data_IF_572579270700
#
_entry.id   IF_572579270700
#
_cell.length_a   1.000
_cell.length_b   1.000
_cell.length_c   1.000
_cell.angle_alpha   90.00
_cell.angle_beta   90.00
_cell.angle_gamma   90.00
#
_symmetry.space_group_name_H-M   'P 1'
#
loop_
_entity.id
_entity.type
_entity.pdbx_description
1 polymer ?
#
# COMPACT_ATOMS: atom_id res chain seq x y z
N UNK A 1 -0.37 -7.30 -30.43
CA UNK A 1 0.34 -7.66 -29.72
C UNK A 1 0.28 -8.79 -29.09
N UNK A 2 0.36 -8.52 -27.74
CA UNK A 2 -0.33 -9.37 -27.35
C UNK A 2 -1.34 -10.37 -27.26
N UNK A 3 -1.58 -10.79 -28.37
CA UNK A 3 -2.84 -11.08 -28.87
C UNK A 3 -3.39 -12.07 -28.07
N UNK A 4 -3.32 -12.95 -27.14
CA UNK A 4 -3.98 -13.58 -26.25
C UNK A 4 -4.02 -13.34 -24.86
N UNK A 5 -3.87 -11.65 -25.09
CA UNK A 5 -3.94 -11.10 -23.62
C UNK A 5 -5.09 -10.13 -23.52
N UNK A 6 -5.75 -10.05 -25.05
CA UNK A 6 -6.19 -8.93 -25.36
C UNK A 6 -7.54 -9.25 -25.97
N UNK A 7 -9.30 -9.30 -25.26
CA UNK A 7 -10.16 -10.48 -25.62
C UNK A 7 -10.89 -9.43 -26.69
N UNK A 8 -11.39 -9.89 -28.11
CA UNK A 8 -12.09 -9.58 -28.90
C UNK A 8 -13.37 -10.15 -28.83
N UNK A 9 -14.11 -8.94 -29.21
CA UNK A 9 -15.47 -9.17 -29.13
C UNK A 9 -16.08 -9.44 -30.40
N UNK A 10 -16.15 -10.41 -31.46
CA UNK A 10 -16.73 -10.60 -32.56
C UNK A 10 -18.06 -9.94 -32.36
N UNK A 11 -19.00 -9.49 -31.80
CA UNK A 11 -20.30 -9.30 -31.85
C UNK A 11 -20.43 -7.68 -31.88
N UNK A 12 -19.44 -7.03 -31.27
CA UNK A 12 -19.29 -6.06 -31.40
C UNK A 12 -18.22 -5.18 -32.43
N UNK A 13 -16.91 -6.40 -33.00
CA UNK A 13 -15.84 -5.98 -33.89
C UNK A 13 -15.11 -5.00 -32.87
N UNK A 14 -15.14 -4.91 -31.59
CA UNK A 14 -14.00 -4.36 -30.51
C UNK A 14 -13.22 -5.55 -29.51
N UNK A 15 -12.21 -4.58 -29.53
CA UNK A 15 -11.03 -5.33 -28.56
C UNK A 15 -11.90 -4.60 -26.92
N UNK A 16 -12.09 -5.63 -25.92
CA UNK A 16 -12.54 -5.32 -24.93
C UNK A 16 -11.19 -5.98 -23.44
N UNK A 17 -10.88 -4.45 -23.24
CA UNK A 17 -10.11 -5.00 -21.86
C UNK A 17 -10.67 -4.83 -20.67
N UNK A 18 -10.40 -5.72 -19.90
CA UNK A 18 -10.46 -5.76 -18.24
C UNK A 18 -9.80 -4.62 -17.95
N UNK A 19 -10.38 -3.38 -17.62
CA UNK A 19 -9.37 -2.34 -16.73
C UNK A 19 -9.85 -2.49 -15.17
N UNK A 20 -8.94 -2.19 -15.04
CA UNK A 20 -9.25 -1.95 -13.20
C UNK A 20 -7.44 -1.05 -12.92
N UNK A 21 -7.39 -0.86 -11.49
CA UNK A 21 -6.83 -0.11 -11.14
C UNK A 21 -5.43 -0.47 -10.47
N UNK A 22 -4.44 -0.53 -10.51
CA UNK A 22 -3.10 -0.81 -9.58
C UNK A 22 -2.47 0.15 -8.74
N UNK A 23 -2.64 -0.32 -7.41
CA UNK A 23 -1.94 0.49 -6.21
C UNK A 23 -0.84 -0.31 -5.34
N UNK A 24 -0.05 0.28 -4.17
CA UNK A 24 0.63 -0.69 -4.16
C UNK A 24 0.13 -0.15 -2.05
N UNK A 25 0.59 -0.39 -1.35
CA UNK A 25 0.23 -0.83 0.14
C UNK A 25 1.67 -0.93 0.64
N UNK A 26 1.91 -0.40 1.80
CA UNK A 26 2.88 -0.23 2.67
C UNK A 26 3.11 -0.40 3.65
N UNK A 27 3.34 -1.44 4.53
CA UNK A 27 4.02 -1.65 6.11
C UNK A 27 5.34 -0.39 6.45
N UNK A 28 4.88 0.10 7.12
CA UNK A 28 6.45 0.83 6.92
C UNK A 28 6.81 0.99 8.54
N UNK A 29 7.99 -0.10 8.65
CA UNK A 29 8.73 -0.22 9.47
C UNK A 29 9.76 1.08 10.00
N UNK A 30 10.26 1.51 11.09
CA UNK A 30 11.02 1.99 12.00
C UNK A 30 12.43 1.46 11.24
N UNK A 31 13.67 2.56 11.30
CA UNK A 31 15.14 2.16 11.15
C UNK A 31 15.32 0.28 12.15
N UNK A 32 14.81 0.53 13.16
CA UNK A 32 15.48 -0.99 14.08
C UNK A 32 14.32 -2.02 13.69
N UNK A 33 13.32 -1.52 13.18
CA UNK A 33 12.27 -2.76 12.86
C UNK A 33 11.56 -2.97 13.88
N UNK A 34 11.29 -2.49 14.79
CA UNK A 34 10.55 -2.80 15.73
C UNK A 34 9.02 -1.78 16.14
N UNK A 35 9.02 -0.65 15.13
CA UNK A 35 7.97 -0.25 15.40
C UNK A 35 7.17 -0.29 13.79
N UNK A 36 6.04 0.00 13.65
CA UNK A 36 4.87 -0.09 12.74
C UNK A 36 4.58 1.55 12.44
N UNK A 37 4.37 2.52 11.40
CA UNK A 37 3.74 3.34 11.08
C UNK A 37 2.22 3.41 10.94
N UNK A 38 1.49 3.80 11.54
CA UNK A 38 0.10 3.96 10.60
C UNK A 38 -0.60 5.20 10.91
N UNK A 39 -1.53 5.53 9.89
CA UNK A 39 -2.00 6.98 9.33
C UNK A 39 -3.47 7.07 9.35
N UNK A 40 -3.94 7.78 9.72
CA UNK A 40 -5.44 8.58 9.42
C UNK A 40 -5.22 9.55 8.91
N UNK A 41 -6.57 9.61 7.53
CA UNK A 41 -6.27 10.52 6.39
C UNK A 41 -7.69 11.03 6.11
N UNK A 42 -8.39 11.75 5.58
CA UNK A 42 -9.34 12.18 4.53
C UNK A 42 -10.58 12.14 5.92
N UNK A 43 -10.01 12.63 6.90
CA UNK A 43 -11.10 13.00 7.99
C UNK A 43 -11.33 11.47 8.59
N UNK A 44 -11.09 10.46 8.68
CA UNK A 44 -11.53 9.21 9.17
C UNK A 44 -10.65 8.86 10.52
N UNK A 45 -11.39 8.28 11.05
CA UNK A 45 -11.09 8.20 12.63
C UNK A 45 -10.87 6.54 12.40
N UNK A 46 -9.96 6.22 11.74
CA UNK A 46 -9.31 4.71 12.03
C UNK A 46 -8.18 4.39 11.10
N UNK A 47 -7.06 3.85 11.64
CA UNK A 47 -5.41 3.74 11.09
C UNK A 47 -5.25 2.99 9.89
N UNK A 48 -4.41 3.25 8.77
CA UNK A 48 -4.15 2.38 7.90
C UNK A 48 -2.78 2.53 7.34
N UNK A 49 -2.73 1.65 6.63
CA UNK A 49 -1.16 1.72 5.86
C UNK A 49 -1.11 3.28 5.06
N UNK A 50 -0.20 3.49 4.28
CA UNK A 50 0.18 4.20 3.26
C UNK A 50 0.04 3.83 2.19
N UNK A 51 -0.98 4.16 1.43
CA UNK A 51 -1.50 3.78 0.25
C UNK A 51 -1.56 4.21 -1.07
N UNK A 52 -1.61 4.37 -2.48
CA UNK A 52 -1.32 4.91 -3.37
C UNK A 52 -1.64 4.33 -4.89
N UNK A 53 -1.92 4.87 -6.24
CA UNK A 53 -2.02 4.49 -6.90
C UNK A 53 -1.14 4.50 -7.75
N UNK A 54 -0.60 3.31 -8.43
CA UNK A 54 0.76 3.40 -9.87
C UNK A 54 -0.03 4.38 -10.61
N UNK A 55 1.00 5.13 -10.80
CA UNK A 55 0.58 6.18 -12.00
C UNK A 55 1.30 5.92 -13.20
N UNK A 56 0.45 6.17 -14.39
CA UNK A 56 1.04 6.09 -15.83
C UNK A 56 2.84 6.45 -16.03
N UNK A 57 3.13 5.11 -16.15
CA UNK A 57 5.29 5.20 -16.38
C UNK A 57 6.01 4.99 -15.05
N UNK A 58 5.31 4.49 -13.95
CA UNK A 58 5.62 4.34 -12.80
C UNK A 58 5.67 2.46 -12.63
N UNK A 59 6.86 1.87 -11.83
CA UNK A 59 6.61 0.82 -11.60
C UNK A 59 6.33 0.72 -9.70
N UNK A 60 6.07 -0.39 -9.63
CA UNK A 60 5.48 -0.50 -7.76
C UNK A 60 6.93 -0.07 -7.05
N UNK A 61 7.67 0.09 -7.51
CA UNK A 61 9.31 0.70 -6.39
C UNK A 61 9.21 2.01 -6.05
N UNK A 62 8.69 2.80 -7.62
CA UNK A 62 8.63 4.02 -7.93
C UNK A 62 7.65 4.36 -7.29
N UNK A 63 6.65 4.08 -7.41
CA UNK A 63 5.22 4.48 -6.59
C UNK A 63 5.34 4.11 -5.04
N UNK A 64 6.30 3.14 -4.47
CA UNK A 64 5.86 3.15 -2.73
C UNK A 64 6.92 3.75 -2.33
N UNK A 65 8.06 4.72 -2.92
CA UNK A 65 8.88 5.65 -2.58
C UNK A 65 8.06 7.19 -2.63
N UNK A 66 7.78 7.26 -3.68
CA UNK A 66 6.39 8.51 -4.12
C UNK A 66 5.82 8.45 -2.83
N UNK A 67 4.73 7.74 -2.71
CA UNK A 67 4.02 7.64 -2.05
C UNK A 67 4.27 8.17 -0.45
N UNK A 68 5.32 7.07 -0.21
CA UNK A 68 6.10 7.60 1.39
C UNK A 68 6.66 8.74 1.95
N UNK A 69 7.31 9.39 0.55
CA UNK A 69 7.94 10.59 0.56
C UNK A 69 6.56 11.75 0.12
N UNK A 70 5.93 11.78 -0.11
CA UNK A 70 4.88 12.61 -0.44
C UNK A 70 4.00 12.63 0.53
N UNK A 71 3.47 11.58 1.78
CA UNK A 71 2.51 11.63 2.37
C UNK A 71 3.32 11.73 3.85
N UNK A 72 3.87 11.49 4.21
CA UNK A 72 4.85 11.28 5.56
C UNK A 72 6.47 11.87 5.73
N UNK A 73 7.10 12.13 4.38
CA UNK A 73 8.30 12.37 4.55
C UNK A 73 9.30 12.17 4.64
N UNK A 74 9.56 10.74 4.17
CA UNK A 74 10.16 9.50 4.81
C UNK A 74 10.96 8.73 3.38
N UNK A 75 11.94 8.44 3.80
CA UNK A 75 12.87 7.89 2.67
C UNK A 75 13.01 6.37 3.03
N UNK A 76 12.59 5.92 1.85
CA UNK A 76 12.84 4.09 1.97
C UNK A 76 14.45 3.42 1.85
N UNK A 77 14.70 3.11 3.02
CA UNK A 77 16.36 2.58 2.91
C UNK A 77 16.12 0.96 2.60
N UNK A 78 14.99 -0.19 2.31
CA UNK A 78 14.88 -1.41 2.29
C UNK A 78 13.10 -1.46 1.86
N UNK A 79 12.66 -2.50 1.01
CA UNK A 79 11.40 -2.91 0.90
C UNK A 79 11.36 -4.79 0.46
N UNK A 80 10.64 -4.80 1.24
CA UNK A 80 10.63 -6.76 0.61
C UNK A 80 9.04 -6.49 -0.14
N UNK A 81 8.68 -7.17 -0.93
CA UNK A 81 7.20 -7.60 -1.49
C UNK A 81 6.62 -8.57 -0.49
N UNK A 82 5.57 -8.65 -0.24
CA UNK A 82 4.53 -9.13 0.97
C UNK A 82 3.44 -10.30 0.39
N UNK A 83 2.82 -9.70 -0.76
CA UNK A 83 1.88 -9.78 -1.01
C UNK A 83 0.72 -9.20 -1.95
N UNK A 84 -0.36 -9.91 -2.76
CA UNK A 84 -1.28 -8.86 -3.16
C UNK A 84 -2.71 -9.55 -2.98
N UNK A 85 -3.55 -8.61 -3.52
CA UNK A 85 -4.55 -8.96 -3.28
C UNK A 85 -5.68 -7.99 -4.42
N UNK A 86 -7.16 -8.34 -4.89
CA UNK A 86 -7.71 -7.60 -5.46
C UNK A 86 -8.50 -7.18 -5.03
N UNK A 87 -9.02 -6.06 -4.88
CA UNK A 87 -9.94 -5.38 -3.83
C UNK A 87 -10.84 -4.67 -4.56
N UNK A 88 -12.72 -5.42 -4.19
CA UNK A 88 -13.04 -5.05 -5.69
C UNK A 88 -14.42 -3.68 -5.43
N UNK A 89 -14.18 -3.01 -4.47
CA UNK A 89 -14.78 -1.97 -3.59
C UNK A 89 -14.38 -0.84 -4.90
N UNK A 90 -12.86 -0.98 -4.98
CA UNK A 90 -12.61 0.20 -5.87
C UNK A 90 -11.71 -0.18 -7.14
N UNK A 91 -12.03 -1.77 -7.44
CA UNK A 91 -11.42 -2.30 -8.56
C UNK A 91 -10.18 -2.39 -8.85
N UNK A 92 -9.54 -2.61 -7.87
CA UNK A 92 -7.95 -2.09 -7.72
C UNK A 92 -7.10 -3.33 -7.73
N UNK A 93 -6.23 -3.90 -7.68
CA UNK A 93 -5.26 -4.84 -7.47
C UNK A 93 -4.03 -4.10 -6.82
N UNK A 94 -3.86 -4.59 -5.51
CA UNK A 94 -3.35 -4.11 -4.51
C UNK A 94 -2.12 -4.89 -4.23
N UNK A 95 -0.85 -4.43 -4.42
CA UNK A 95 0.33 -5.25 -3.93
C UNK A 95 1.12 -4.23 -2.72
N UNK A 96 1.04 -5.65 -1.48
CA UNK A 96 1.50 -4.76 -0.65
C UNK A 96 3.08 -5.04 -0.19
N UNK A 97 4.01 -4.03 0.21
CA UNK A 97 5.48 -4.51 0.62
C UNK A 97 5.49 -4.05 2.20
N UNK A 98 6.27 -4.61 2.49
CA UNK A 98 7.41 -4.10 3.63
C UNK A 98 8.40 -3.43 3.59
N UNK A 99 8.02 -1.83 4.16
CA UNK A 99 9.49 -1.38 3.83
C UNK A 99 9.74 -0.43 5.02
N UNK A 100 11.34 -0.52 4.68
CA UNK A 100 12.16 -0.01 5.80
C UNK A 100 12.64 1.45 5.74
N UNK A 101 12.02 2.27 6.52
CA UNK A 101 12.58 4.05 6.43
C UNK A 101 13.92 4.26 7.40
N UNK A 102 14.47 5.35 6.88
CA UNK A 102 16.21 6.04 7.33
C UNK A 102 15.70 6.48 8.79
N UNK A 103 14.25 7.09 9.03
CA UNK A 103 13.95 8.05 10.37
C UNK A 103 12.96 7.41 10.76
N UNK A 104 12.60 7.92 12.12
CA UNK A 104 10.89 8.16 12.69
C UNK A 104 10.23 9.70 12.57
N UNK A 105 11.34 10.51 12.33
CA UNK A 105 10.68 11.90 11.92
C UNK A 105 10.20 12.52 10.85
N UNK A 106 9.11 11.97 10.96
CA UNK A 106 7.47 12.65 9.17
C UNK A 106 7.05 13.57 9.67
N UNK A 107 6.60 13.77 8.18
CA UNK A 107 6.01 15.42 8.14
C UNK A 107 5.04 15.08 7.39
N UNK A 108 3.82 15.34 8.08
CA UNK A 108 2.27 14.62 7.33
C UNK A 108 1.97 16.06 6.73
N UNK A 109 1.73 15.58 5.42
CA UNK A 109 0.99 16.16 3.91
C UNK A 109 -0.53 16.69 4.59
N UNK A 110 -1.33 17.76 3.56
CA UNK A 110 -2.78 18.17 4.01
C UNK A 110 -3.34 16.49 3.77
N UNK A 111 -2.77 15.84 3.03
CA UNK A 111 -4.23 14.52 2.58
C UNK A 111 -3.89 13.33 4.05
N UNK A 112 -2.86 13.48 4.76
CA UNK A 112 -2.25 12.48 5.96
C UNK A 112 -3.06 13.50 7.94
N UNK A 113 -4.05 13.24 8.55
CA UNK A 113 -4.86 13.83 9.62
C UNK A 113 -3.66 13.34 10.74
N UNK A 114 -2.96 12.56 10.89
CA UNK A 114 -2.42 12.10 11.76
C UNK A 114 -1.60 10.49 11.62
N UNK A 115 -0.20 10.50 12.31
CA UNK A 115 0.60 9.08 11.96
C UNK A 115 1.04 9.09 13.29
N UNK A 116 0.94 7.93 13.77
CA UNK A 116 1.86 7.20 14.83
C UNK A 116 2.61 6.16 14.43
N UNK A 117 3.73 6.13 15.51
CA UNK A 117 4.99 4.61 15.42
C UNK A 117 4.46 4.52 16.37
N UNK A 118 3.83 2.63 16.33
CA UNK A 118 3.54 1.86 16.95
C UNK A 118 3.82 0.58 17.33
N UNK A 119 4.64 -0.41 18.96
CA UNK A 119 5.04 -1.55 18.49
C UNK A 119 4.25 -2.66 17.49
N UNK A 120 4.69 -3.39 17.70
CA UNK A 120 4.18 -4.40 16.01
C UNK A 120 2.73 -4.81 16.76
N UNK A 121 3.03 -5.10 18.20
CA UNK A 121 1.58 -5.76 19.13
C UNK A 121 0.49 -4.31 19.24
N UNK A 122 1.02 -3.20 19.66
CA UNK A 122 0.08 -2.05 18.63
C UNK A 122 -0.48 -2.01 17.79
N UNK A 123 0.82 -2.53 16.81
CA UNK A 123 -0.38 -1.88 15.37
C UNK A 123 -0.94 -2.70 15.09
N UNK A 124 -0.84 -4.24 15.73
CA UNK A 124 -2.01 -5.29 15.09
C UNK A 124 -3.48 -4.71 15.39
N UNK A 125 -3.45 -4.34 16.74
CA UNK A 125 -5.02 -3.87 17.76
C UNK A 125 -5.36 -2.52 16.87
N UNK A 126 -4.13 -1.45 16.38
CA UNK A 126 -4.73 -0.48 16.42
C UNK A 126 -5.19 -0.11 14.89
N UNK A 127 -4.88 -0.79 14.14
CA UNK A 127 -5.09 -1.03 12.56
C UNK A 127 -6.55 -0.81 13.07
N UNK A 128 -6.75 -0.49 11.78
CA UNK A 128 -8.59 -0.86 11.16
C UNK A 128 -8.59 -1.90 11.33
N UNK A 129 -9.16 -2.82 12.10
CA UNK A 129 -9.80 -4.09 12.19
C UNK A 129 -10.47 -4.65 10.74
N UNK A 130 -10.64 -6.01 10.40
CA UNK A 130 -11.08 -6.29 9.29
C UNK A 130 -11.10 -5.98 7.92
N UNK A 131 -10.11 -4.66 7.83
CA UNK A 131 -9.45 -4.29 6.52
C UNK A 131 -8.37 -4.76 5.35
N UNK A 132 -8.28 -4.41 4.57
CA UNK A 132 -7.22 -5.35 3.28
C UNK A 132 -5.93 -4.76 4.12
N UNK A 133 -5.80 -3.59 4.89
CA UNK A 133 -4.69 -3.04 5.21
C UNK A 133 -4.26 -4.32 6.60
N UNK A 134 -4.95 -4.83 7.38
CA UNK A 134 -5.17 -5.48 8.36
C UNK A 134 -4.88 -6.68 7.58
N UNK A 135 -5.07 -7.08 6.90
CA UNK A 135 -5.15 -8.34 6.34
C UNK A 135 -3.27 -8.34 5.57
N UNK A 136 -3.32 -7.62 5.07
CA UNK A 136 -1.61 -7.49 4.81
C UNK A 136 -0.64 -7.74 5.99
N UNK A 137 -1.04 -6.56 7.23
CA UNK A 137 -0.12 -7.11 7.94
C UNK A 137 -0.49 -8.19 8.50
N UNK A 138 -1.43 -9.11 8.27
CA UNK A 138 -1.44 -10.24 9.32
C UNK A 138 -0.75 -11.07 8.86
N UNK A 139 -0.61 -11.30 6.97
CA UNK A 139 0.20 -12.32 6.31
C UNK A 139 1.64 -11.52 6.43
N UNK A 140 2.42 -10.97 6.36
CA UNK A 140 3.51 -10.20 6.68
C UNK A 140 4.21 -10.83 7.59
N UNK A 141 3.51 -10.76 8.75
CA UNK A 141 3.89 -10.84 10.28
C UNK A 141 4.25 -12.37 10.53
N UNK A 142 3.15 -13.36 10.15
CA UNK A 142 2.87 -14.52 10.02
C UNK A 142 3.55 -15.69 9.32
N UNK A 143 4.50 -14.97 8.08
CA UNK A 143 5.72 -15.42 7.07
C UNK A 143 7.32 -15.06 7.92
N UNK A 144 6.91 -14.34 9.05
CA UNK A 144 8.43 -14.25 9.84
C UNK A 144 8.61 -14.64 10.78
N UNK A 145 7.63 -15.76 11.46
CA UNK A 145 7.96 -16.70 12.10
C UNK A 145 8.47 -18.09 11.82
#
# INVERSE_FOLDING_TARGET
>A
GIDGLVPYCPTCKQFRFSMFNSAISTIIFNPTKDKILLIKQYGKDFNVLVAGYITKGENEKETLIREIKEEVNLNVVDYTYNDNEYYQPSNTLMHNYAVVVDSEDFKLTNEVDEAHWYSIEEARKEIKQGSLAHSFLERYLKKQH
#
